data_IF_539220126257
#
_entry.id   IF_539220126257
#
_cell.length_a   1.000
_cell.length_b   1.000
_cell.length_c   1.000
_cell.angle_alpha   90.00
_cell.angle_beta   90.00
_cell.angle_gamma   90.00
#
_symmetry.space_group_name_H-M   'P 1'
#
loop_
_entity.id
_entity.type
_entity.pdbx_description
1 polymer ?
#
# COMPACT_ATOMS: atom_id res chain seq x y z
N UNK A 1 -22.83 18.41 34.04
CA UNK A 1 -22.27 17.33 33.11
C UNK A 1 -22.39 17.19 31.74
N UNK A 2 -20.97 17.51 31.31
CA UNK A 2 -21.37 18.01 29.69
C UNK A 2 -20.72 17.26 28.98
N UNK A 3 -21.76 16.43 27.99
CA UNK A 3 -21.39 15.48 26.89
C UNK A 3 -20.71 16.10 26.37
N UNK A 4 -19.39 15.78 26.07
CA UNK A 4 -19.01 15.95 24.81
C UNK A 4 -18.64 14.62 24.32
N UNK A 5 -19.31 13.90 23.36
CA UNK A 5 -19.44 12.86 22.54
C UNK A 5 -18.66 13.55 21.29
N UNK A 6 -17.40 13.89 21.39
CA UNK A 6 -16.60 14.59 20.40
C UNK A 6 -16.14 13.25 19.39
N UNK A 7 -16.20 13.30 17.65
CA UNK A 7 -15.94 12.87 16.64
C UNK A 7 -16.05 11.22 16.49
N UNK A 8 -17.00 11.08 15.89
CA UNK A 8 -16.67 9.67 14.86
C UNK A 8 -15.32 10.09 13.90
N UNK A 9 -14.28 9.29 14.28
CA UNK A 9 -13.14 9.30 13.94
C UNK A 9 -13.37 7.72 12.62
N UNK A 10 -13.40 8.49 11.51
CA UNK A 10 -13.30 7.62 10.10
C UNK A 10 -11.99 6.62 10.88
N UNK A 11 -11.92 5.32 10.90
CA UNK A 11 -11.40 4.50 11.29
C UNK A 11 -10.33 4.39 10.02
N UNK A 12 -9.28 5.01 9.78
CA UNK A 12 -7.94 5.21 9.04
C UNK A 12 -7.60 3.47 9.10
N UNK A 13 -8.03 3.01 8.14
CA UNK A 13 -7.66 1.71 7.95
C UNK A 13 -6.10 1.57 7.78
N UNK A 14 -5.06 1.23 8.85
CA UNK A 14 -4.25 0.82 9.05
C UNK A 14 -3.58 0.18 7.51
N UNK A 15 -2.40 1.22 7.36
CA UNK A 15 -2.34 0.56 5.50
C UNK A 15 -1.29 -0.16 6.07
N UNK A 16 -1.04 -1.64 5.03
CA UNK A 16 -0.11 -2.67 5.78
C UNK A 16 0.81 -2.56 4.43
N UNK A 17 1.64 -2.84 5.01
CA UNK A 17 3.20 -2.85 3.74
C UNK A 17 2.74 -3.94 2.67
N UNK A 18 2.87 -3.80 1.44
CA UNK A 18 2.92 -4.72 0.54
C UNK A 18 3.56 -5.89 0.41
N UNK A 19 5.03 -5.83 0.47
CA UNK A 19 5.80 -6.90 0.52
C UNK A 19 5.45 -7.67 2.21
N UNK A 20 5.55 -7.04 3.42
CA UNK A 20 6.02 -7.91 4.66
C UNK A 20 4.38 -7.71 5.16
N UNK A 21 3.31 -7.30 4.56
CA UNK A 21 1.72 -7.43 5.41
C UNK A 21 2.24 -6.87 6.81
N UNK A 22 3.27 -5.91 7.34
CA UNK A 22 3.06 -5.09 8.62
C UNK A 22 2.16 -4.28 8.39
N UNK A 23 1.55 -3.74 9.90
CA UNK A 23 0.86 -2.52 10.05
C UNK A 23 1.79 -1.02 9.83
N UNK A 24 1.62 0.08 9.17
CA UNK A 24 2.80 0.86 9.05
C UNK A 24 2.42 2.50 9.93
N UNK A 25 3.34 2.13 10.49
CA UNK A 25 3.53 3.82 10.99
C UNK A 25 4.43 4.71 10.41
N UNK A 26 5.59 3.89 9.64
CA UNK A 26 6.26 5.10 8.06
C UNK A 26 6.57 4.39 7.13
N UNK A 27 7.11 5.00 6.23
CA UNK A 27 7.42 4.08 5.06
C UNK A 27 6.95 5.06 3.33
N UNK A 28 6.97 4.58 2.46
CA UNK A 28 6.80 5.09 1.35
C UNK A 28 5.44 4.57 0.59
N UNK A 29 4.33 5.53 -0.21
CA UNK A 29 3.20 4.86 -0.90
C UNK A 29 3.54 5.15 -2.38
N UNK A 30 3.58 4.11 -2.92
CA UNK A 30 2.94 4.07 -4.25
C UNK A 30 2.02 3.54 -5.00
N UNK A 31 1.15 4.06 -5.42
CA UNK A 31 -0.52 4.00 -6.14
C UNK A 31 -1.38 3.38 -5.05
N UNK A 32 -1.13 4.31 -3.76
CA UNK A 32 -2.19 4.20 -2.94
C UNK A 32 -1.96 2.79 -2.07
N UNK A 33 -1.28 2.03 -2.40
CA UNK A 33 -0.78 1.17 -1.30
C UNK A 33 1.07 1.31 -0.95
N UNK A 34 0.88 0.66 0.34
CA UNK A 34 2.19 1.04 1.02
C UNK A 34 3.49 0.30 1.27
N UNK A 35 4.96 0.58 1.49
CA UNK A 35 5.86 0.00 1.19
C UNK A 35 6.47 0.69 3.00
N UNK A 36 6.88 -0.53 3.94
CA UNK A 36 7.16 0.31 4.94
C UNK A 36 9.17 0.31 5.04
N UNK A 37 9.56 1.36 5.91
CA UNK A 37 10.74 2.02 5.99
C UNK A 37 11.74 0.60 6.04
N UNK A 38 11.54 -0.46 6.77
CA UNK A 38 12.53 -1.73 6.88
C UNK A 38 12.29 -2.13 5.32
N UNK A 39 11.54 -2.11 4.79
CA UNK A 39 11.50 -3.23 3.29
C UNK A 39 12.08 -1.82 2.25
N UNK A 40 11.49 -0.66 1.96
CA UNK A 40 12.38 0.31 1.14
C UNK A 40 14.17 -0.32 1.82
N UNK A 41 14.62 -0.34 2.61
CA UNK A 41 16.06 0.04 2.96
C UNK A 41 16.45 -1.16 2.86
N UNK A 42 15.71 -2.47 2.44
CA UNK A 42 16.11 -3.94 2.01
C UNK A 42 16.21 -3.72 0.44
N UNK A 43 15.03 -2.96 -0.02
CA UNK A 43 15.13 -3.07 -1.40
C UNK A 43 15.99 -1.91 -1.86
N UNK A 44 16.93 -1.18 -1.23
CA UNK A 44 17.72 -0.40 -1.46
C UNK A 44 19.63 -0.57 -1.09
N UNK A 45 19.30 -1.82 -0.05
CA UNK A 45 20.64 -2.55 -0.17
C UNK A 45 20.70 -4.11 -1.28
N UNK A 46 19.40 -4.49 -1.65
CA UNK A 46 19.50 -5.71 -2.23
C UNK A 46 20.21 -5.81 -3.61
N UNK A 47 21.43 -6.38 -4.09
CA UNK A 47 21.65 -6.46 -5.40
C UNK A 47 20.80 -7.20 -6.84
N UNK A 48 20.70 -6.41 -7.32
CA UNK A 48 19.85 -6.48 -8.88
C UNK A 48 19.56 -7.92 -9.19
N UNK A 49 20.76 -9.09 -8.65
CA UNK A 49 20.84 -10.35 -9.15
C UNK A 49 20.65 -10.89 -8.24
N UNK A 50 19.15 -11.08 -7.44
CA UNK A 50 19.43 -11.48 -5.99
C UNK A 50 17.46 -12.09 -6.58
N UNK A 51 17.46 -13.22 -5.50
CA UNK A 51 16.24 -13.70 -5.21
C UNK A 51 15.15 -12.79 -5.03
N UNK A 52 15.86 -11.89 -3.76
CA UNK A 52 15.23 -11.38 -3.38
C UNK A 52 14.47 -9.83 -4.23
N UNK A 53 15.15 -9.53 -5.17
CA UNK A 53 15.01 -8.67 -6.15
C UNK A 53 13.70 -8.79 -6.95
N UNK A 54 13.96 -10.00 -7.24
CA UNK A 54 12.10 -10.50 -8.00
C UNK A 54 11.31 -10.56 -7.49
N UNK A 55 11.32 -11.11 -6.15
CA UNK A 55 10.20 -10.82 -4.98
C UNK A 55 9.67 -9.60 -4.97
N UNK A 56 10.22 -8.60 -4.71
CA UNK A 56 10.17 -7.20 -4.38
C UNK A 56 9.28 -6.89 -5.85
N UNK A 57 9.83 -6.98 -6.84
CA UNK A 57 9.62 -6.65 -8.57
C UNK A 57 8.39 -7.06 -8.37
N UNK A 58 8.27 -8.57 -8.46
CA UNK A 58 6.83 -9.34 -8.71
C UNK A 58 5.79 -8.54 -7.35
N UNK A 59 5.99 -8.04 -6.14
CA UNK A 59 4.45 -7.95 -5.24
C UNK A 59 4.52 -6.48 -5.74
N UNK A 60 5.46 -5.44 -6.52
CA UNK A 60 5.42 -4.27 -6.84
C UNK A 60 4.55 -4.29 -7.83
N UNK A 61 4.56 -5.00 -9.04
CA UNK A 61 4.28 -5.32 -10.15
C UNK A 61 2.85 -6.11 -10.11
N UNK A 62 2.26 -6.28 -8.68
CA UNK A 62 1.00 -7.08 -8.60
C UNK A 62 0.49 -5.93 -8.03
N UNK A 63 1.05 -5.23 -7.07
CA UNK A 63 0.26 -3.77 -6.56
C UNK A 63 -0.46 -3.14 -7.66
N UNK A 64 0.32 -2.79 -9.08
CA UNK A 64 0.77 -1.91 -9.48
C UNK A 64 -0.81 -1.92 -11.16
N UNK A 65 -0.37 -3.36 -11.11
CA UNK A 65 -1.71 -4.22 -12.05
C UNK A 65 -3.03 -4.18 -11.36
N UNK A 66 -2.86 -4.01 -9.75
CA UNK A 66 -4.44 -4.21 -9.20
C UNK A 66 -4.99 -2.79 -9.57
N UNK A 67 -4.02 -1.69 -9.25
CA UNK A 67 -4.67 0.01 -9.63
C UNK A 67 -5.01 0.00 -10.49
N UNK A 68 -4.36 -0.53 -12.14
CA UNK A 68 -4.81 -0.24 -13.42
C UNK A 68 -6.21 -1.14 -13.60
N UNK A 69 -6.57 -2.11 -13.01
CA UNK A 69 -7.52 -2.86 -13.07
C UNK A 69 -8.90 -2.30 -12.40
N UNK A 70 -8.34 -1.83 -11.25
CA UNK A 70 -9.42 -0.97 -10.48
C UNK A 70 -9.61 0.13 -11.34
N UNK A 71 -8.80 1.09 -11.81
CA UNK A 71 -9.38 2.61 -12.77
C UNK A 71 -10.17 2.20 -13.45
N UNK A 72 -9.62 1.19 -14.45
CA UNK A 72 -10.84 0.21 -15.20
C UNK A 72 -12.39 -0.03 -14.95
N UNK A 73 -12.69 0.05 -13.54
CA UNK A 73 -13.90 -0.48 -13.23
C UNK A 73 -14.33 0.83 -12.57
N UNK A 74 -14.18 1.97 -12.44
CA UNK A 74 -14.00 3.26 -11.55
C UNK A 74 -14.80 3.99 -13.51
N UNK A 75 -14.34 3.81 -14.70
CA UNK A 75 -14.63 4.12 -15.64
C UNK A 75 -15.94 3.83 -15.96
N UNK A 76 -16.35 2.01 -15.61
CA UNK A 76 -17.56 1.38 -16.07
C UNK A 76 -18.87 2.05 -15.19
N UNK A 77 -18.50 2.35 -13.94
CA UNK A 77 -19.53 2.96 -12.78
C UNK A 77 -20.01 4.38 -12.94
N UNK A 78 -19.50 4.70 -13.68
CA UNK A 78 -20.02 6.28 -14.23
C UNK A 78 -20.49 6.28 -15.28
N UNK A 79 -21.15 5.31 -15.99
CA UNK A 79 -22.13 5.24 -17.18
C UNK A 79 -23.50 4.90 -17.07
N UNK A 80 -24.00 4.42 -15.70
CA UNK A 80 -25.42 3.65 -15.41
C UNK A 80 -25.96 4.90 -14.65
#
# INVERSE_FOLDING_TARGET
>A
MLITKSAEGRLMRKQKCIICRKELNSGIIINGRVICKACEKRLLSVGLNTDFYDFYRDCIKKAMVQTILNERTEVQKNYK
#
